data_IF_797142949390
#
_entry.id   IF_797142949390
#
_cell.length_a   1.000
_cell.length_b   1.000
_cell.length_c   1.000
_cell.angle_alpha   90.00
_cell.angle_beta   90.00
_cell.angle_gamma   90.00
#
_symmetry.space_group_name_H-M   'P 1'
#
loop_
_entity.id
_entity.type
_entity.pdbx_description
1 polymer ?
#
# COMPACT_ATOMS: atom_id res chain seq x y z
N UNK A 1 4.02 4.51 -4.60
CA UNK A 1 3.54 5.44 -3.20
C UNK A 1 4.62 6.55 -2.80
N UNK A 2 4.62 7.79 -3.87
CA UNK A 2 5.83 7.85 -3.78
C UNK A 2 5.49 9.84 -2.86
N UNK A 3 5.98 9.72 -1.97
CA UNK A 3 5.67 10.85 -1.13
C UNK A 3 5.21 10.44 0.31
N UNK A 4 4.59 9.23 0.54
CA UNK A 4 3.90 8.61 1.59
C UNK A 4 5.49 8.09 2.49
N UNK A 5 5.96 8.96 3.35
CA UNK A 5 6.61 8.70 4.38
C UNK A 5 6.69 7.70 5.58
N UNK A 6 7.86 6.88 5.03
CA UNK A 6 8.21 5.57 5.95
C UNK A 6 7.37 5.57 7.50
N UNK A 7 6.91 4.71 7.90
CA UNK A 7 5.97 5.23 9.65
C UNK A 7 4.73 5.38 9.01
N UNK A 8 4.43 6.46 7.99
CA UNK A 8 3.14 6.80 8.07
C UNK A 8 1.55 6.11 7.90
N UNK A 9 0.69 6.10 9.15
CA UNK A 9 -0.46 5.38 9.39
C UNK A 9 -1.42 5.14 8.11
N UNK A 10 -2.06 4.22 8.04
CA UNK A 10 -3.11 3.74 7.18
C UNK A 10 -4.13 2.99 8.00
N UNK A 11 -5.29 3.04 7.21
CA UNK A 11 -6.33 2.42 7.87
C UNK A 11 -6.71 0.64 7.44
N UNK A 12 -6.05 -0.63 8.05
CA UNK A 12 -6.62 -1.59 7.77
C UNK A 12 -7.69 -2.42 8.62
N UNK A 13 -8.35 -3.42 8.36
CA UNK A 13 -9.44 -4.42 8.28
C UNK A 13 -9.63 -5.64 8.28
N UNK A 14 -8.65 -6.07 8.77
CA UNK A 14 -8.41 -7.61 7.45
C UNK A 14 -7.77 -8.87 8.33
N UNK A 15 -8.31 -9.81 8.75
CA UNK A 15 -7.59 -11.06 9.31
C UNK A 15 -6.60 -11.51 8.23
N UNK A 16 -6.35 -11.69 7.32
CA UNK A 16 -5.47 -12.12 6.12
C UNK A 16 -4.65 -10.75 5.23
N UNK A 17 -3.60 -11.27 4.77
CA UNK A 17 -2.94 -10.71 4.03
C UNK A 17 -2.39 -11.42 2.92
N UNK A 18 -1.71 -10.66 1.39
CA UNK A 18 -1.08 -11.62 0.79
C UNK A 18 -0.16 -11.77 0.95
N UNK A 19 0.88 -12.56 0.61
CA UNK A 19 2.03 -13.33 0.13
C UNK A 19 2.36 -13.55 -0.90
N UNK A 20 2.70 -12.44 -1.83
CA UNK A 20 3.06 -12.75 -3.11
C UNK A 20 4.33 -13.82 -3.70
N UNK A 21 4.27 -14.62 -4.41
CA UNK A 21 5.14 -15.38 -4.69
C UNK A 21 6.61 -14.88 -4.91
N UNK A 22 6.82 -13.78 -6.11
CA UNK A 22 7.87 -12.93 -6.23
C UNK A 22 7.76 -11.81 -5.20
N UNK A 23 8.61 -11.25 -5.03
CA UNK A 23 8.62 -10.01 -3.60
C UNK A 23 8.77 -8.23 -5.48
N UNK A 24 9.09 -8.81 -6.27
CA UNK A 24 9.38 -7.84 -7.53
C UNK A 24 8.01 -6.76 -7.32
N UNK A 25 7.07 -7.93 -7.17
CA UNK A 25 5.39 -6.88 -7.28
C UNK A 25 5.10 -5.93 -5.98
N UNK A 26 6.23 -6.69 -4.97
CA UNK A 26 5.73 -5.91 -3.50
C UNK A 26 6.15 -4.43 -3.92
N UNK A 27 4.99 -3.55 -3.53
CA UNK A 27 5.15 -2.01 -3.48
C UNK A 27 5.23 -1.20 -2.03
N UNK A 28 4.92 -1.86 -0.98
CA UNK A 28 4.81 -1.64 0.44
C UNK A 28 4.23 -2.64 1.47
N UNK A 29 5.23 -2.50 2.45
CA UNK A 29 4.93 -3.58 3.18
C UNK A 29 5.05 -2.88 5.16
N UNK A 30 3.96 -3.06 5.64
CA UNK A 30 3.74 -3.32 7.12
C UNK A 30 3.94 -3.93 8.24
N UNK A 31 4.32 -3.67 9.11
CA UNK A 31 4.46 -4.34 10.67
C UNK A 31 3.01 -4.53 11.21
N UNK A 32 3.04 -5.25 11.40
CA UNK A 32 1.92 -5.54 12.56
C UNK A 32 2.24 -6.61 13.31
N UNK A 33 2.14 -6.38 14.58
CA UNK A 33 2.22 -7.00 15.73
C UNK A 33 4.02 -8.02 15.91
N UNK A 34 4.99 -7.42 14.79
CA UNK A 34 6.15 -8.42 14.29
C UNK A 34 6.08 -9.01 13.38
N UNK A 35 4.94 -8.93 12.68
CA UNK A 35 4.35 -9.88 11.63
C UNK A 35 5.01 -8.95 10.34
N UNK A 36 5.66 -8.87 9.23
CA UNK A 36 5.77 -7.99 8.06
C UNK A 36 5.47 -8.77 6.90
N UNK A 37 4.28 -7.76 6.63
CA UNK A 37 3.23 -8.13 5.65
C UNK A 37 3.18 -7.15 3.84
N UNK A 38 3.00 -7.59 2.49
CA UNK A 38 2.70 -7.19 1.98
C UNK A 38 1.67 -6.38 2.06
N UNK A 39 1.73 -5.25 2.26
CA UNK A 39 0.04 -4.27 2.47
C UNK A 39 0.03 -3.44 1.11
N UNK A 40 1.12 -3.47 -0.03
CA UNK A 40 0.39 -2.89 -1.15
C UNK A 40 1.48 -3.58 -2.36
N UNK A 41 0.61 -4.02 -3.54
CA UNK A 41 1.61 -4.18 -5.02
C UNK A 41 1.26 -3.27 -5.64
N UNK A 42 2.11 -3.64 -6.49
CA UNK A 42 2.32 -3.13 -8.47
C UNK A 42 2.65 -4.00 -9.12
N UNK A 43 2.13 -4.55 -10.46
CA UNK A 43 2.50 -5.18 -11.92
C UNK A 43 1.93 -4.42 -12.98
N UNK A 44 3.14 -3.95 -13.76
CA UNK A 44 2.40 -3.17 -15.00
C UNK A 44 1.65 -2.31 -14.67
N UNK A 45 0.45 -1.97 -15.08
CA UNK A 45 -0.77 -1.35 -14.90
C UNK A 45 -1.85 -1.34 -13.11
N UNK A 46 -1.31 -2.84 -12.73
CA UNK A 46 -2.33 -3.17 -11.93
C UNK A 46 -1.52 -3.03 -10.54
N UNK A 47 -2.75 -2.22 -9.41
CA UNK A 47 -2.83 -1.97 -7.96
C UNK A 47 -3.34 -2.11 -7.43
N UNK A 48 -2.59 -2.93 -6.22
CA UNK A 48 -3.83 -3.79 -5.07
C UNK A 48 -2.87 -2.97 -3.69
N UNK A 49 -3.98 -2.50 -2.61
CA UNK A 49 -3.69 -2.13 -1.17
C UNK A 49 -4.55 -2.71 -0.81
N UNK A 50 -4.06 -3.17 0.15
CA UNK A 50 -4.75 -4.00 1.44
C UNK A 50 -5.34 -3.10 2.58
N UNK A 51 -4.76 -1.50 2.41
CA UNK A 51 -5.24 -0.87 3.78
C UNK A 51 -6.38 0.16 2.65
N UNK A 52 -7.11 0.78 3.33
CA UNK A 52 -7.97 1.62 3.11
C UNK A 52 -7.68 3.06 2.78
N UNK A 53 -7.33 3.42 1.88
CA UNK A 53 -6.87 4.84 1.93
C UNK A 53 -7.89 6.21 1.82
N UNK A 54 -9.27 5.90 1.99
CA UNK A 54 -9.96 6.76 2.10
C UNK A 54 -10.03 6.49 3.83
N UNK A 55 -10.13 5.98 4.23
CA UNK A 55 -9.67 5.79 5.81
C UNK A 55 -8.51 6.35 6.25
N UNK A 56 -7.36 6.80 5.70
CA UNK A 56 -6.31 6.64 6.58
C UNK A 56 -5.82 8.02 6.95
N UNK A 57 -7.01 9.24 7.65
CA UNK A 57 -6.02 10.49 7.80
C UNK A 57 -5.72 11.56 6.94
N UNK A 58 -4.70 11.94 7.25
CA UNK A 58 -4.14 12.95 6.48
C UNK A 58 -3.15 11.77 5.08
N UNK A 59 -2.59 11.09 5.64
CA UNK A 59 -2.25 9.95 4.49
C UNK A 59 -2.99 10.10 3.30
N UNK A 60 -4.56 10.14 3.25
CA UNK A 60 -5.48 9.42 2.15
C UNK A 60 -4.52 10.48 1.06
N UNK A 61 -4.47 11.89 0.79
CA UNK A 61 -4.25 12.64 -0.14
C UNK A 61 -3.07 12.16 -0.98
N UNK A 62 -2.26 11.73 -0.06
CA UNK A 62 -0.60 11.54 -0.60
C UNK A 62 -0.59 10.30 -1.57
N UNK A 63 -1.52 9.42 -0.76
CA UNK A 63 -1.43 7.93 -1.57
C UNK A 63 -2.50 8.10 -2.78
N UNK A 64 -3.50 9.00 -3.01
CA UNK A 64 -4.17 8.83 -4.07
C UNK A 64 -3.49 10.24 -5.22
N UNK A 65 -2.87 10.91 -4.94
CA UNK A 65 -1.87 11.34 -5.62
C UNK A 65 -0.68 10.61 -6.07
N UNK A 66 -0.57 9.55 -5.24
CA UNK A 66 0.89 8.46 -5.75
C UNK A 66 0.05 7.60 -6.89
N UNK A 67 -1.32 7.07 -6.79
CA UNK A 67 -1.98 6.46 -7.02
C UNK A 67 -2.41 6.78 -8.83
N UNK A 68 -3.14 8.42 -8.70
CA UNK A 68 -3.20 8.84 -10.11
C UNK A 68 -2.22 8.71 -11.07
N UNK A 69 -0.89 9.29 -10.64
CA UNK A 69 0.09 9.57 -11.12
C UNK A 69 0.61 8.03 -12.06
N UNK A 70 0.23 7.13 -10.90
CA UNK A 70 0.85 5.65 -11.97
C UNK A 70 -0.54 5.18 -13.27
N UNK A 71 -1.32 5.76 -13.03
CA UNK A 71 -2.31 5.39 -13.83
C UNK A 71 -2.14 6.45 -14.92
N UNK A 72 -1.49 7.31 -14.79
CA UNK A 72 -1.37 8.74 -16.29
C UNK A 72 0.35 8.07 -16.53
N UNK A 73 0.76 6.80 -16.25
CA UNK A 73 1.92 6.57 -16.70
C UNK A 73 1.99 5.22 -17.60
#
# INVERSE_FOLDING_TARGET
LDGVAPGAHVYFMHSYYAEPASRDVVLCETDYAGVRFCSGLAHGNVTGLQFHPERSGESWFVIYRAFAARVAA
#
